data_IF_195713487190
#
_entry.id   IF_195713487190
#
_cell.length_a   1.000
_cell.length_b   1.000
_cell.length_c   1.000
_cell.angle_alpha   90.00
_cell.angle_beta   90.00
_cell.angle_gamma   90.00
#
_symmetry.space_group_name_H-M   'P 1'
#
loop_
_entity.id
_entity.type
_entity.pdbx_description
1 polymer ?
#
# COMPACT_ATOMS: atom_id res chain seq x y z
N UNK A 1 17.87 3.37 31.04
CA UNK A 1 16.71 2.27 30.32
C UNK A 1 17.39 2.40 28.87
N UNK A 2 17.43 1.32 28.59
CA UNK A 2 18.13 1.53 26.77
C UNK A 2 16.52 1.39 26.16
N UNK A 3 16.61 2.17 25.29
CA UNK A 3 15.46 2.47 24.29
C UNK A 3 15.93 1.28 23.07
N UNK A 4 16.01 0.06 23.19
CA UNK A 4 15.97 -0.70 21.64
C UNK A 4 14.99 -0.03 20.44
N UNK A 5 15.97 0.76 20.08
CA UNK A 5 15.53 0.82 18.86
C UNK A 5 14.99 -0.24 17.87
N UNK A 6 13.87 -0.56 17.92
CA UNK A 6 13.43 -1.51 16.84
C UNK A 6 12.90 -0.77 15.43
N UNK A 7 14.25 -0.77 14.94
CA UNK A 7 14.42 -0.19 13.40
C UNK A 7 13.47 -1.46 12.44
N UNK A 8 12.48 -1.31 12.51
CA UNK A 8 11.20 -2.07 12.02
C UNK A 8 11.48 -1.97 10.43
N UNK A 9 12.33 -2.25 9.98
CA UNK A 9 12.43 -2.43 8.38
C UNK A 9 11.96 -3.49 7.98
N UNK A 10 11.02 -3.35 6.73
CA UNK A 10 10.75 -5.06 6.54
C UNK A 10 12.30 -5.83 5.43
N UNK A 11 11.55 -6.92 6.24
CA UNK A 11 13.25 -8.03 5.60
C UNK A 11 12.46 -8.96 4.32
N UNK A 12 13.72 -8.40 3.25
CA UNK A 12 13.14 -9.31 2.26
C UNK A 12 13.22 -10.63 2.36
N UNK A 13 13.02 -11.60 2.15
CA UNK A 13 13.37 -13.49 1.74
C UNK A 13 13.41 -13.27 0.18
N UNK A 14 14.41 -13.84 -0.08
CA UNK A 14 15.00 -13.75 -1.76
C UNK A 14 14.23 -15.40 -1.80
N UNK A 15 13.39 -16.13 -2.30
CA UNK A 15 13.52 -17.43 -3.06
C UNK A 15 14.92 -18.51 -3.20
N UNK A 16 15.14 -19.13 -2.12
CA UNK A 16 16.05 -19.84 -2.10
C UNK A 16 17.09 -20.53 -1.20
N UNK A 17 16.21 -21.69 -0.26
CA UNK A 17 17.02 -21.83 0.86
C UNK A 17 16.47 -21.52 1.96
N UNK A 18 16.03 -22.29 3.14
CA UNK A 18 15.35 -21.91 4.23
C UNK A 18 16.23 -21.48 5.44
N UNK A 19 17.01 -20.29 4.99
CA UNK A 19 17.91 -19.77 5.74
C UNK A 19 17.49 -17.99 5.97
N UNK A 20 17.01 -17.61 7.04
CA UNK A 20 16.06 -16.42 7.46
C UNK A 20 17.42 -15.20 7.67
N UNK A 21 18.26 -15.16 6.64
CA UNK A 21 19.51 -14.34 6.42
C UNK A 21 18.57 -12.63 6.16
N UNK A 22 18.51 -11.75 7.39
CA UNK A 22 18.72 -10.32 7.12
C UNK A 22 19.29 -9.72 5.61
N UNK A 23 18.83 -9.94 4.52
CA UNK A 23 19.28 -9.35 3.67
C UNK A 23 19.82 -8.26 3.78
N UNK A 24 20.63 -7.42 3.24
CA UNK A 24 20.87 -6.03 2.93
C UNK A 24 20.24 -5.32 2.62
N UNK A 25 19.81 -3.82 2.88
CA UNK A 25 19.17 -2.85 1.69
C UNK A 25 19.27 -3.52 0.35
N UNK A 26 18.16 -3.39 -0.19
CA UNK A 26 18.03 -3.97 -1.56
C UNK A 26 19.52 -3.06 -2.54
N UNK A 27 19.80 -4.03 -2.91
CA UNK A 27 20.65 -3.19 -4.35
C UNK A 27 19.97 -3.31 -5.81
N UNK A 28 18.73 -3.38 -5.61
CA UNK A 28 17.87 -3.57 -6.90
C UNK A 28 16.88 -1.56 -6.62
N UNK A 29 17.46 -1.00 -7.34
CA UNK A 29 16.34 0.40 -7.54
C UNK A 29 15.17 -0.40 -7.89
N UNK A 30 13.89 -0.08 -7.06
CA UNK A 30 12.71 -0.98 -7.23
C UNK A 30 11.46 0.64 -7.89
N UNK A 31 12.42 1.67 -7.89
CA UNK A 31 11.91 2.68 -8.16
C UNK A 31 12.03 3.31 -9.18
N UNK A 32 10.84 3.46 -9.96
CA UNK A 32 11.46 4.77 -11.28
C UNK A 32 11.59 6.55 -10.78
N UNK A 33 10.86 6.46 -10.53
CA UNK A 33 10.43 7.92 -9.74
C UNK A 33 10.79 7.87 -8.01
N UNK A 34 10.36 9.18 -7.80
CA UNK A 34 10.10 9.47 -6.44
C UNK A 34 9.15 9.74 -5.80
N UNK A 35 8.38 9.63 -6.80
CA UNK A 35 6.51 9.90 -6.17
C UNK A 35 6.20 8.41 -6.68
N UNK A 36 5.43 7.68 -5.50
CA UNK A 36 4.51 6.80 -5.83
C UNK A 36 2.95 7.15 -5.06
N UNK A 37 2.12 7.20 -6.17
CA UNK A 37 0.73 6.89 -6.26
C UNK A 37 0.30 5.20 -5.63
N UNK A 38 -0.40 4.90 -4.78
CA UNK A 38 -0.76 4.15 -3.64
C UNK A 38 -2.17 3.92 -4.47
N UNK A 39 -2.71 2.89 -5.36
CA UNK A 39 -4.02 3.40 -5.46
C UNK A 39 -4.63 1.54 -4.79
N UNK A 40 -6.33 2.41 -4.08
CA UNK A 40 -7.06 1.25 -3.22
C UNK A 40 -8.25 0.53 -4.14
N UNK A 41 -8.79 0.02 -3.09
CA UNK A 41 -10.21 -0.33 -3.52
C UNK A 41 -11.28 0.23 -2.87
N UNK A 42 -11.44 1.93 -2.41
CA UNK A 42 -12.36 2.17 -1.66
C UNK A 42 -13.48 2.73 -2.87
N UNK A 43 -14.60 3.03 -2.63
CA UNK A 43 -15.78 3.50 -3.50
C UNK A 43 -15.29 4.37 -4.18
N UNK A 44 -14.75 5.52 -3.36
CA UNK A 44 -13.91 6.54 -4.15
C UNK A 44 -12.59 6.38 -4.81
N UNK A 45 -12.35 5.42 -5.14
CA UNK A 45 -10.99 5.07 -5.96
C UNK A 45 -11.17 5.99 -7.40
N UNK A 46 -12.12 6.18 -7.91
CA UNK A 46 -12.31 6.61 -9.09
C UNK A 46 -12.18 7.92 -9.53
N UNK A 47 -13.26 8.84 -8.44
CA UNK A 47 -13.11 9.81 -8.17
C UNK A 47 -11.89 10.89 -7.71
N UNK A 48 -11.03 10.03 -6.53
CA UNK A 48 -9.53 10.29 -6.40
C UNK A 48 -8.70 10.11 -7.36
N UNK A 49 -8.75 9.39 -8.34
CA UNK A 49 -8.07 8.99 -9.13
C UNK A 49 -7.94 10.26 -10.21
N UNK A 50 -9.40 10.90 -10.70
CA UNK A 50 -9.81 11.41 -11.38
C UNK A 50 -9.10 12.89 -10.94
N UNK A 51 -9.05 13.28 -9.56
CA UNK A 51 -8.52 14.37 -9.01
C UNK A 51 -7.20 14.18 -9.00
N UNK A 52 -6.45 13.37 -8.73
CA UNK A 52 -4.78 13.21 -8.89
C UNK A 52 -4.86 13.66 -10.02
N UNK A 53 -5.25 13.04 -11.23
CA UNK A 53 -4.53 13.49 -12.71
C UNK A 53 -4.69 15.02 -12.81
N UNK A 54 -5.71 15.15 -12.75
CA UNK A 54 -6.67 16.27 -12.73
C UNK A 54 -5.49 17.51 -12.09
N UNK A 55 -4.94 17.70 -10.89
CA UNK A 55 -4.37 18.45 -10.05
C UNK A 55 -3.15 18.39 -9.99
N UNK A 56 -2.33 17.16 -10.35
CA UNK A 56 -1.00 16.48 -10.85
C UNK A 56 -0.31 16.08 -12.07
N UNK A 57 0.74 17.22 -12.56
CA UNK A 57 1.79 16.44 -13.29
C UNK A 57 2.96 16.32 -13.32
N UNK A 58 3.28 15.12 -12.40
CA UNK A 58 4.06 14.58 -11.77
C UNK A 58 5.02 13.33 -12.43
N UNK A 59 6.07 13.06 -12.33
CA UNK A 59 6.23 11.71 -12.78
C UNK A 59 6.11 10.90 -11.10
N UNK A 60 5.67 9.72 -11.28
CA UNK A 60 5.23 8.94 -10.31
C UNK A 60 5.31 7.34 -10.89
N UNK A 61 5.57 6.74 -9.93
CA UNK A 61 5.55 5.16 -10.20
C UNK A 61 3.64 5.25 -9.27
N UNK A 62 2.97 3.99 -9.68
CA UNK A 62 1.86 3.10 -9.41
C UNK A 62 2.18 1.86 -8.48
N UNK A 63 1.55 1.88 -7.67
CA UNK A 63 1.23 0.52 -6.63
C UNK A 63 -0.39 0.14 -6.82
N UNK A 64 -0.59 -0.91 -7.43
CA UNK A 64 -1.85 -1.33 -7.17
C UNK A 64 -2.15 -2.23 -5.95
N UNK A 65 -3.45 -2.23 -5.17
CA UNK A 65 -4.19 -2.92 -4.07
C UNK A 65 -4.53 -3.73 -3.97
N UNK A 66 -5.24 -4.94 -3.89
CA UNK A 66 -6.13 -5.95 -3.66
C UNK A 66 -6.72 -6.42 -5.73
N UNK A 67 -7.79 -6.61 -5.30
CA UNK A 67 -8.88 -6.25 -7.28
C UNK A 67 -8.82 -5.18 -7.92
N UNK A 68 -7.98 -3.96 -7.35
CA UNK A 68 -7.84 -3.03 -8.70
C UNK A 68 -6.76 -2.65 -9.09
N UNK A 69 -6.02 -4.09 -9.27
CA UNK A 69 -4.74 -4.06 -9.98
C UNK A 69 -5.81 -4.72 -11.36
N UNK A 70 -7.02 -5.89 -11.28
CA UNK A 70 -6.94 -5.98 -12.46
C UNK A 70 -8.11 -5.25 -13.68
N UNK A 71 -8.35 -4.10 -12.96
CA UNK A 71 -9.55 -3.45 -13.68
C UNK A 71 -8.46 -1.68 -13.77
N UNK A 72 -7.48 -1.48 -13.33
CA UNK A 72 -6.73 -0.21 -13.57
C UNK A 72 -6.22 0.26 -14.76
N UNK A 73 -6.88 1.36 -15.63
CA UNK A 73 -6.72 0.83 -16.86
C UNK A 73 -5.27 1.72 -17.37
N UNK A 74 -4.28 1.86 -16.67
CA UNK A 74 -3.37 2.23 -16.91
C UNK A 74 -2.12 1.28 -16.67
N UNK A 75 -0.53 0.78 -16.86
CA UNK A 75 0.35 0.70 -16.61
C UNK A 75 0.88 0.65 -15.42
N UNK A 76 1.39 0.04 -14.41
CA UNK A 76 2.00 0.17 -13.14
C UNK A 76 3.15 -0.45 -12.73
N UNK A 77 3.63 -0.24 -11.60
CA UNK A 77 5.29 -1.14 -11.55
C UNK A 77 4.74 -1.59 -10.11
N UNK A 78 3.81 -1.50 -9.86
CA UNK A 78 4.04 -2.23 -8.45
C UNK A 78 2.70 -3.25 -7.73
N UNK A 79 2.30 -3.92 -7.59
CA UNK A 79 1.34 -4.88 -6.36
C UNK A 79 1.30 -5.46 -5.32
N UNK A 80 0.09 -5.34 -4.41
CA UNK A 80 0.92 -5.42 -3.30
C UNK A 80 -0.84 -5.79 -2.63
N UNK A 81 -0.86 -7.20 -2.07
CA UNK A 81 -1.72 -7.72 -1.06
C UNK A 81 -1.05 -7.88 0.46
N UNK A 82 -2.17 -7.83 1.25
CA UNK A 82 -2.07 -7.96 2.65
C UNK A 82 -2.37 -9.58 2.85
N UNK A 83 -3.75 -9.32 2.47
CA UNK A 83 -4.28 -11.30 2.50
C UNK A 83 -3.74 -12.34 1.05
N UNK A 84 -2.37 -11.87 1.23
CA UNK A 84 -1.93 -12.59 -0.09
C UNK A 84 -1.81 -14.19 0.10
N UNK A 85 -2.14 -14.62 0.74
CA UNK A 85 -2.90 -16.32 1.08
C UNK A 85 -4.01 -16.32 0.76
N UNK A 86 -4.97 -15.47 0.54
CA UNK A 86 -6.20 -15.62 0.02
C UNK A 86 -6.11 -16.24 -1.25
N UNK A 87 -6.81 -17.17 -1.99
CA UNK A 87 -7.08 -17.38 -3.43
C UNK A 87 -6.78 -16.95 -4.07
N UNK A 88 -7.87 -15.53 -4.12
CA UNK A 88 -8.41 -14.39 -5.58
C UNK A 88 -7.41 -13.71 -5.12
N UNK A 89 -6.69 -12.94 -4.15
CA UNK A 89 -5.34 -12.37 -4.23
C UNK A 89 -4.36 -13.34 -4.97
N UNK A 90 -3.83 -14.42 -4.78
CA UNK A 90 -3.06 -15.49 -5.62
C UNK A 90 -3.36 -15.60 -6.78
N UNK A 91 -4.48 -15.75 -7.15
CA UNK A 91 -5.10 -15.63 -8.80
C UNK A 91 -5.10 -14.36 -9.08
N UNK A 92 -5.51 -12.94 -8.69
CA UNK A 92 -4.32 -11.97 -9.29
C UNK A 92 -3.28 -11.36 -9.35
N UNK A 93 -2.64 -11.83 -8.60
CA UNK A 93 -1.21 -12.20 -8.22
C UNK A 93 -0.66 -12.65 -9.73
N UNK A 94 -1.12 -13.40 -10.01
CA UNK A 94 -1.13 -15.14 -11.18
C UNK A 94 -1.09 -14.21 -12.11
N UNK A 95 -2.19 -14.00 -12.96
CA UNK A 95 -2.96 -12.86 -13.92
C UNK A 95 -2.14 -11.35 -14.20
N UNK A 96 -1.58 -11.03 -13.22
CA UNK A 96 -0.57 -9.76 -13.73
C UNK A 96 0.37 -9.69 -14.93
N UNK A 97 1.00 -8.85 -15.41
CA UNK A 97 2.08 -9.22 -16.09
C UNK A 97 2.82 -9.27 -15.24
N UNK A 98 4.42 -9.69 -16.33
CA UNK A 98 5.69 -10.19 -15.47
C UNK A 98 6.41 -9.74 -14.77
N UNK A 99 5.79 -8.20 -15.36
CA UNK A 99 6.73 -6.68 -15.42
C UNK A 99 6.22 -6.01 -14.44
N UNK A 100 5.18 -6.49 -13.49
CA UNK A 100 4.50 -6.05 -12.26
C UNK A 100 5.44 -6.77 -11.22
N UNK A 101 5.99 -5.80 -9.94
CA UNK A 101 6.06 -6.54 -8.87
C UNK A 101 5.40 -6.95 -8.16
N UNK A 102 5.28 -7.98 -7.64
CA UNK A 102 4.26 -8.82 -6.90
C UNK A 102 5.13 -8.51 -5.35
N UNK A 103 4.06 -7.89 -4.04
CA UNK A 103 4.47 -7.90 -3.30
C UNK A 103 3.27 -8.12 -1.96
N UNK A 104 3.98 -9.15 -1.41
CA UNK A 104 2.86 -10.20 -0.22
C UNK A 104 3.38 -9.89 1.11
N UNK A 105 2.62 -10.12 1.73
CA UNK A 105 2.98 -10.14 3.64
C UNK A 105 2.76 -11.48 3.88
N UNK A 106 3.77 -12.20 3.61
CA UNK A 106 3.54 -13.63 4.03
C UNK A 106 4.40 -14.80 3.35
N UNK A 107 5.61 -15.31 4.03
CA UNK A 107 6.66 -16.50 2.96
C UNK A 107 5.61 -17.46 2.78
N UNK A 108 4.30 -17.94 2.52
CA UNK A 108 3.32 -19.38 2.07
C UNK A 108 2.86 -18.52 0.52
N UNK A 109 3.25 -17.39 0.55
CA UNK A 109 2.44 -16.42 -0.65
C UNK A 109 2.70 -16.67 -1.77
N UNK A 110 2.24 -17.60 -2.85
CA UNK A 110 2.47 -18.02 -4.48
C UNK A 110 1.98 -16.96 -5.53
N UNK A 111 3.26 -17.12 -6.61
CA UNK A 111 2.90 -15.76 -7.52
C UNK A 111 3.05 -14.44 -6.50
N UNK A 112 4.69 -14.17 -5.68
CA UNK A 112 4.45 -12.92 -5.91
C UNK A 112 6.00 -12.78 -5.59
N UNK A 113 6.84 -11.90 -6.39
CA UNK A 113 8.43 -11.63 -6.01
C UNK A 113 8.94 -11.03 -5.30
N UNK A 114 8.05 -10.59 -4.02
CA UNK A 114 8.68 -9.91 -3.13
C UNK A 114 8.02 -10.41 -2.09
N UNK A 115 8.59 -10.91 -0.71
CA UNK A 115 7.49 -11.18 0.48
C UNK A 115 8.29 -10.80 1.66
N UNK A 116 7.79 -9.63 2.33
CA UNK A 116 8.07 -9.09 3.71
C UNK A 116 7.56 -10.10 4.94
N UNK A 117 8.39 -10.16 5.54
CA UNK A 117 8.72 -10.67 6.90
C UNK A 117 8.59 -9.42 7.94
N UNK A 118 7.70 -9.57 9.15
CA UNK A 118 7.41 -8.91 10.03
C UNK A 118 8.67 -9.72 11.45
N UNK A 119 9.37 -9.31 11.95
CA UNK A 119 10.08 -9.43 13.54
C UNK A 119 8.49 -9.64 14.34
N UNK A 120 8.01 -10.80 14.26
CA UNK A 120 7.07 -11.17 15.57
C UNK A 120 5.91 -10.75 15.13
N UNK A 121 4.74 -11.55 15.19
CA UNK A 121 3.16 -11.36 15.07
C UNK A 121 2.71 -11.22 14.48
N UNK A 122 1.49 -11.75 13.86
CA UNK A 122 0.75 -11.99 12.63
C UNK A 122 0.08 -9.91 11.91
N UNK A 123 -0.28 -10.36 10.47
CA UNK A 123 -0.73 -9.16 10.26
C UNK A 123 -1.63 -8.41 10.95
N UNK A 124 -1.25 -6.96 10.81
CA UNK A 124 -2.83 -6.20 11.37
C UNK A 124 -2.54 -4.95 10.22
N UNK A 125 -3.95 -4.67 10.06
CA UNK A 125 -4.44 -3.29 9.51
C UNK A 125 -4.76 -3.33 7.93
N UNK A 126 -5.09 -2.55 7.34
CA UNK A 126 -5.51 -2.40 6.07
C UNK A 126 -4.20 -3.18 4.87
N UNK A 127 -4.93 -3.37 3.54
CA UNK A 127 -3.37 -3.72 2.60
C UNK A 127 -2.98 -2.26 2.41
N UNK A 128 -3.43 -1.26 2.05
CA UNK A 128 -3.39 0.02 1.81
C UNK A 128 -2.04 -0.04 2.76
N UNK A 129 -2.29 0.07 4.44
CA UNK A 129 -1.08 0.05 4.99
C UNK A 129 0.05 -0.61 5.10
N UNK A 130 -0.12 -1.72 4.57
CA UNK A 130 0.86 -2.70 4.01
C UNK A 130 1.90 -2.12 2.68
N UNK A 131 1.06 -1.65 2.13
CA UNK A 131 1.61 -0.65 0.44
C UNK A 131 2.28 -0.15 1.05
N UNK A 132 1.74 1.40 2.12
CA UNK A 132 2.89 2.12 2.88
C UNK A 132 3.93 1.56 3.24
N UNK A 133 4.01 0.78 4.30
CA UNK A 133 5.08 0.39 4.82
C UNK A 133 5.96 -0.78 3.81
N UNK A 134 5.58 -1.11 2.49
CA UNK A 134 6.49 -1.24 1.15
C UNK A 134 7.13 -0.23 1.01
N UNK A 135 6.06 0.74 -0.12
CA UNK A 135 7.25 1.94 -0.61
C UNK A 135 7.98 2.72 0.81
N UNK A 136 7.40 2.68 2.05
CA UNK A 136 8.96 3.41 3.05
C UNK A 136 10.05 2.39 2.49
N UNK A 137 9.94 1.18 2.90
CA UNK A 137 10.73 0.48 2.63
C UNK A 137 11.44 0.41 1.30
N UNK A 138 11.22 0.72 -0.20
CA UNK A 138 11.50 1.01 -1.21
C UNK A 138 12.42 2.79 -1.34
N UNK A 139 12.34 3.49 -0.51
CA UNK A 139 12.56 4.65 0.11
C UNK A 139 11.84 5.68 -1.06
N UNK A 140 10.31 5.68 -1.23
CA UNK A 140 9.61 6.41 -2.30
C UNK A 140 9.61 7.60 -1.20
N UNK A 141 9.82 8.75 -1.67
CA UNK A 141 10.15 10.37 -1.32
C UNK A 141 8.59 10.93 -0.90
N UNK A 142 7.26 10.96 -1.37
CA UNK A 142 6.63 11.19 -1.56
C UNK A 142 5.01 10.08 -1.95
N UNK A 143 4.44 9.63 -0.92
CA UNK A 143 3.31 8.87 -1.66
C UNK A 143 2.30 9.06 -1.07
N UNK A 144 1.42 9.16 -2.10
CA UNK A 144 0.00 9.27 -2.34
C UNK A 144 -0.95 8.17 -2.42
N UNK A 145 -2.17 8.27 -1.67
CA UNK A 145 -2.82 7.48 -1.39
C UNK A 145 -3.95 7.97 -1.98
N UNK A 146 -4.61 6.96 -2.72
CA UNK A 146 -5.58 7.02 -4.16
C UNK A 146 -7.07 5.90 -3.67
N UNK A 147 -8.01 6.36 -3.49
CA UNK A 147 -8.91 5.09 -3.11
C UNK A 147 -8.98 4.38 -1.86
N UNK A 148 -8.25 5.06 -0.86
CA UNK A 148 -8.34 4.53 0.92
C UNK A 148 -8.55 6.01 1.80
N UNK A 149 -9.43 6.15 1.58
CA UNK A 149 -10.39 6.97 2.80
C UNK A 149 -10.49 6.39 4.59
N UNK A 150 -10.20 5.41 4.39
CA UNK A 150 -10.43 4.63 6.22
C UNK A 150 -11.56 5.06 6.51
N UNK A 151 -12.65 4.84 5.76
CA UNK A 151 -13.94 5.02 6.02
C UNK A 151 -14.61 3.63 5.84
N UNK A 152 -15.96 3.30 6.45
CA UNK A 152 -16.98 2.01 6.73
C UNK A 152 -17.77 1.95 5.58
N UNK A 153 -16.94 2.34 4.56
CA UNK A 153 -17.75 2.57 3.01
C UNK A 153 -17.81 1.20 2.25
N UNK A 154 -16.72 0.48 2.16
CA UNK A 154 -16.43 -1.10 1.94
C UNK A 154 -15.38 -0.79 0.79
N UNK A 155 -15.39 -2.02 -0.43
CA UNK A 155 -14.73 -1.88 -1.42
C UNK A 155 -15.75 -1.66 -2.53
N UNK A 156 -15.33 -0.81 -3.62
CA UNK A 156 -16.00 -0.42 -4.70
C UNK A 156 -16.38 -1.79 -5.32
N UNK A 157 -15.98 -2.91 -5.52
CA UNK A 157 -16.84 -4.15 -5.76
C UNK A 157 -17.21 -4.89 -5.05
N UNK A 158 -17.56 -4.39 -3.57
CA UNK A 158 -18.34 -5.21 -2.74
C UNK A 158 -20.02 -5.45 -3.13
N UNK A 159 -20.45 -4.42 -3.95
CA UNK A 159 -21.58 -4.46 -4.50
C UNK A 159 -21.78 -5.67 -5.86
N UNK A 160 -21.11 -6.35 -5.79
CA UNK A 160 -20.71 -7.75 -6.67
C UNK A 160 -20.71 -9.03 -5.91
N UNK A 161 -20.28 -8.67 -4.55
CA UNK A 161 -20.36 -10.00 -3.90
C UNK A 161 -21.78 -10.57 -3.86
N UNK A 162 -21.74 -11.99 -3.98
CA UNK A 162 -23.04 -12.87 -3.74
C UNK A 162 -23.37 -12.78 -2.33
N UNK A 163 -24.73 -12.66 -1.70
CA UNK A 163 -24.84 -12.38 -0.15
C UNK A 163 -24.74 -11.46 0.48
N UNK A 164 -25.35 -10.05 -0.40
CA UNK A 164 -25.77 -9.17 0.29
C UNK A 164 -26.56 -8.93 1.56
N UNK A 165 -27.58 -9.72 1.42
CA UNK A 165 -28.49 -10.10 2.41
C UNK A 165 -28.50 -10.70 3.65
N UNK A 166 -26.22 -11.36 3.36
CA UNK A 166 -26.28 -11.48 5.25
C UNK A 166 -25.83 -10.51 6.11
N UNK A 167 -26.31 -9.75 6.44
CA UNK A 167 -26.05 -8.80 7.44
C UNK A 167 -24.79 -9.25 8.36
N UNK A 168 -24.51 -10.54 8.92
CA UNK A 168 -23.11 -10.96 9.31
C UNK A 168 -21.38 -10.41 8.75
N UNK A 169 -21.93 -10.82 6.97
CA UNK A 169 -21.02 -10.39 5.95
C UNK A 169 -20.85 -8.97 5.85
N UNK A 170 -21.93 -8.31 5.78
CA UNK A 170 -21.91 -6.86 5.78
C UNK A 170 -20.93 -6.03 7.04
N UNK A 171 -21.38 -6.76 7.89
CA UNK A 171 -20.62 -6.12 9.32
C UNK A 171 -18.97 -6.12 9.53
N UNK A 172 -18.53 -7.40 9.30
CA UNK A 172 -17.40 -7.99 9.17
C UNK A 172 -16.37 -7.12 8.10
N UNK A 173 -17.09 -7.26 6.64
CA UNK A 173 -15.90 -6.28 5.55
C UNK A 173 -16.04 -5.21 6.17
N UNK A 174 -17.02 -4.15 6.23
CA UNK A 174 -16.90 -2.80 6.36
C UNK A 174 -16.60 -2.12 7.91
N UNK A 175 -15.97 -2.62 8.34
CA UNK A 175 -15.65 -2.06 9.79
C UNK A 175 -13.78 -2.09 9.79
N UNK A 176 -13.56 -1.25 8.60
CA UNK A 176 -12.13 -0.51 8.90
C UNK A 176 -11.78 0.52 9.53
N UNK A 177 -12.66 1.26 10.06
CA UNK A 177 -12.27 1.78 11.62
C UNK A 177 -11.35 1.22 12.52
N UNK A 178 -11.90 -0.50 12.40
CA UNK A 178 -11.33 -0.84 13.58
C UNK A 178 -9.10 -1.03 13.54
N UNK A 179 -9.07 -0.44 12.36
CA UNK A 179 -7.67 -0.50 11.88
C UNK A 179 -7.32 1.28 12.07
N UNK A 180 -8.27 2.06 12.73
CA UNK A 180 -7.72 3.44 12.87
C UNK A 180 -6.53 3.63 14.02
N UNK A 181 -6.42 3.03 14.54
CA UNK A 181 -5.24 3.44 15.57
C UNK A 181 -4.25 2.92 15.04
N UNK A 182 -4.23 2.06 14.53
CA UNK A 182 -2.97 2.07 13.12
C UNK A 182 -2.20 3.26 12.64
N UNK A 183 -3.18 4.15 12.12
CA UNK A 183 -3.13 4.78 11.23
C UNK A 183 -3.01 6.65 11.68
N UNK A 184 -4.28 6.30 12.46
CA UNK A 184 -3.49 7.50 13.75
C UNK A 184 -1.90 7.24 14.69
N UNK A 185 -1.75 6.36 14.93
CA UNK A 185 0.14 5.53 15.07
C UNK A 185 0.77 6.60 14.03
N UNK A 186 0.60 5.82 13.08
CA UNK A 186 1.57 6.11 11.80
C UNK A 186 1.55 7.91 11.78
N UNK A 187 0.31 8.75 11.43
CA UNK A 187 0.40 9.86 11.73
C UNK A 187 0.88 10.65 13.16
N UNK A 188 1.34 10.27 13.33
CA UNK A 188 1.38 10.51 15.20
C UNK A 188 3.47 10.69 14.99
N UNK A 189 3.85 10.02 13.85
CA UNK A 189 5.41 9.91 13.91
C UNK A 189 5.95 11.31 12.50
N UNK A 190 7.50 11.48 12.35
CA UNK A 190 7.87 11.98 11.54
C UNK A 190 7.47 11.04 10.29
N UNK A 191 7.42 10.32 9.90
CA UNK A 191 7.20 9.17 8.87
C UNK A 191 5.95 9.71 7.88
N UNK A 192 5.16 10.16 8.82
CA UNK A 192 4.06 10.80 7.96
C UNK A 192 3.95 11.72 6.92
N UNK A 193 5.11 12.42 7.38
CA UNK A 193 5.67 13.68 6.37
C UNK A 193 5.54 13.62 5.01
N UNK A 194 6.05 12.37 4.64
CA UNK A 194 6.51 11.27 3.69
C UNK A 194 4.57 10.81 2.93
N UNK A 195 3.97 11.13 3.53
CA UNK A 195 2.32 9.96 2.72
C UNK A 195 1.22 11.38 3.03
N UNK A 196 0.46 11.39 1.82
CA UNK A 196 -0.92 12.02 1.62
C UNK A 196 -1.77 11.66 1.26
N UNK A 197 -3.29 11.48 1.71
CA UNK A 197 -4.44 11.30 0.44
C UNK A 197 -5.20 12.27 -0.08
N UNK A 198 -5.68 11.62 -0.90
CA UNK A 198 -7.01 12.30 -1.98
C UNK A 198 -8.20 12.64 -0.92
N UNK A 199 -8.71 11.84 0.05
CA UNK A 199 -9.69 11.57 0.65
C UNK A 199 -10.00 10.78 2.04
N UNK A 200 -10.94 11.06 2.46
CA UNK A 200 -11.58 10.61 3.43
C UNK A 200 -10.59 10.75 4.99
N UNK A 201 -10.82 9.99 6.02
CA UNK A 201 -10.35 10.17 7.38
C UNK A 201 -8.68 9.82 7.37
N UNK A 202 -8.39 9.34 6.39
CA UNK A 202 -6.79 9.58 5.88
C UNK A 202 -6.17 10.69 5.78
N UNK A 203 -6.76 10.65 4.88
CA UNK A 203 -6.44 12.81 4.09
C UNK A 203 -6.62 13.38 5.44
N UNK A 204 -7.70 13.47 6.14
CA UNK A 204 -7.82 14.47 7.31
C UNK A 204 -6.63 13.53 8.51
N UNK A 205 -5.83 13.02 8.97
CA UNK A 205 -4.90 12.62 9.49
C UNK A 205 -3.63 12.76 8.70
N UNK A 206 -3.35 12.42 7.41
CA UNK A 206 -2.22 12.76 6.80
C UNK A 206 -2.16 14.18 5.94
N UNK A 207 -2.58 14.44 5.76
CA UNK A 207 -3.12 15.67 5.52
C UNK A 207 -3.55 15.48 3.71
N UNK A 208 -4.06 16.37 2.66
CA UNK A 208 -4.00 16.06 1.46
C UNK A 208 -2.64 16.82 0.22
N UNK A 209 -2.56 15.92 -0.37
CA UNK A 209 -1.66 16.39 -1.62
C UNK A 209 -1.54 17.73 -2.14
N UNK A 210 -0.94 18.38 -2.11
CA UNK A 210 -0.15 19.50 -3.22
C UNK A 210 0.64 19.90 -4.25
N UNK A 211 0.56 20.60 -4.84
CA UNK A 211 1.88 20.63 -6.39
C UNK A 211 2.91 20.50 -5.49
N UNK A 212 2.87 21.49 -4.62
CA UNK A 212 4.31 22.15 -3.55
C UNK A 212 5.12 20.93 -2.70
N UNK A 213 4.41 20.22 -2.45
CA UNK A 213 4.42 19.01 -1.50
C UNK A 213 5.30 18.13 -2.03
N UNK A 214 4.47 17.77 -3.38
CA UNK A 214 5.42 16.95 -4.57
C UNK A 214 6.60 17.39 -5.21
N UNK A 215 6.44 18.47 -5.57
CA UNK A 215 7.91 19.63 -6.23
C UNK A 215 8.96 19.49 -5.21
N UNK A 216 8.71 19.59 -3.73
CA UNK A 216 9.92 19.31 -2.99
C UNK A 216 10.46 18.17 -2.55
N UNK A 217 10.18 17.27 -3.66
CA UNK A 217 11.28 15.84 -3.78
C UNK A 217 12.69 16.57 -4.31
N UNK A 218 12.72 17.18 -4.79
CA UNK A 218 13.82 17.78 -5.73
C UNK A 218 14.93 18.58 -4.40
N UNK A 219 14.49 19.21 -3.52
CA UNK A 219 15.23 19.51 -2.10
C UNK A 219 16.54 18.80 -1.63
N UNK A 220 15.85 17.43 -1.50
CA UNK A 220 16.83 16.18 -0.82
C UNK A 220 17.84 15.81 -1.78
N UNK A 221 17.66 16.43 -3.22
CA UNK A 221 18.70 15.38 -4.23
C UNK A 221 19.73 16.56 -4.15
N UNK A 222 19.76 17.78 -3.75
CA UNK A 222 20.95 18.89 -3.65
C UNK A 222 21.24 18.83 -1.85
N UNK A 223 20.89 18.35 -1.13
CA UNK A 223 21.22 18.67 0.28
C UNK A 223 22.19 17.49 0.74
#
# INVERSE_FOLDING_TARGET
MNMVEENLIPTKILTGDDVYERGPVLKNDFRHNDVLAIVADAPCVWDDLEAFWNDFTIPHDILCVNEVATVFPCSFQHFAAGDSHMKDMQKVAKELPKEVIKHAYNPTSKNFDVRWIRNGGGWSGTTTFFAVKVALAMDYLRIVLIGSPLTNTGHWYDKHIANKDDPRHYRLINRHEGHLWKWVELAARPIADFIRSMSGNTADMLGRPTQDWLDDVNYFKHA
#
